data_IF_148414960163
#
_entry.id   IF_148414960163
#
_cell.length_a   1.000
_cell.length_b   1.000
_cell.length_c   1.000
_cell.angle_alpha   90.00
_cell.angle_beta   90.00
_cell.angle_gamma   90.00
#
_symmetry.space_group_name_H-M   'P 1'
#
loop_
_entity.id
_entity.type
_entity.pdbx_description
1 polymer ?
#
# COMPACT_ATOMS: atom_id res chain seq x y z
N UNK A 1 -17.43 3.16 2.06
CA UNK A 1 -16.24 2.16 0.66
C UNK A 1 -15.27 2.91 -0.29
N UNK A 2 -14.28 2.23 0.21
CA UNK A 2 -12.65 3.06 -1.26
C UNK A 2 -12.94 1.73 -2.01
N UNK A 3 -13.68 2.69 -3.05
CA UNK A 3 -13.55 2.09 -4.30
C UNK A 3 -12.29 1.78 -5.22
N UNK A 4 -11.80 2.67 -4.98
CA UNK A 4 -10.33 3.03 -5.63
C UNK A 4 -8.94 1.77 -4.85
N UNK A 5 -9.19 0.94 -6.59
CA UNK A 5 -8.45 0.44 -7.15
C UNK A 5 -6.49 0.42 -6.44
N UNK A 6 -5.86 0.06 -5.57
CA UNK A 6 -4.79 0.17 -5.04
C UNK A 6 -3.93 -0.29 -6.00
N UNK A 7 -3.25 0.77 -5.76
CA UNK A 7 -1.74 0.09 -7.02
C UNK A 7 -0.40 0.66 -7.23
N UNK A 8 0.10 0.21 -6.92
CA UNK A 8 1.80 0.78 -6.33
C UNK A 8 2.11 2.16 -7.79
N UNK A 9 2.96 3.08 -7.59
CA UNK A 9 3.03 4.00 -8.48
C UNK A 9 4.21 3.50 -9.32
N UNK A 10 4.10 3.56 -10.55
CA UNK A 10 5.00 3.08 -11.89
C UNK A 10 6.30 4.43 -12.12
N UNK A 11 7.32 3.80 -12.76
CA UNK A 11 8.02 4.66 -13.42
C UNK A 11 9.33 5.25 -12.40
N UNK A 12 9.74 6.61 -12.82
CA UNK A 12 10.94 7.04 -11.88
C UNK A 12 10.45 8.45 -10.89
N UNK A 13 9.43 9.08 -11.61
CA UNK A 13 8.53 10.09 -10.79
C UNK A 13 8.69 9.79 -9.39
N UNK A 14 8.96 10.30 -8.13
CA UNK A 14 8.93 9.96 -6.57
C UNK A 14 8.17 10.75 -6.04
N UNK A 15 6.94 10.11 -5.39
CA UNK A 15 5.80 10.32 -4.65
C UNK A 15 6.40 10.94 -3.04
N UNK A 16 7.65 10.22 -2.31
CA UNK A 16 8.24 10.33 -1.14
C UNK A 16 9.84 11.72 -1.58
N UNK A 17 10.10 11.72 -0.37
CA UNK A 17 11.24 12.47 -0.64
C UNK A 17 12.60 12.09 -0.58
N UNK A 18 12.52 10.43 -1.19
CA UNK A 18 13.26 10.24 -1.85
C UNK A 18 13.33 8.19 -1.66
N UNK A 19 14.27 7.56 -2.18
CA UNK A 19 13.83 6.16 -3.22
C UNK A 19 13.50 5.29 -2.16
N UNK A 20 14.72 5.85 -0.82
CA UNK A 20 13.95 4.80 0.39
C UNK A 20 12.95 4.65 1.11
N UNK A 21 12.28 5.82 1.21
CA UNK A 21 10.56 6.00 1.59
C UNK A 21 9.94 5.61 0.42
N UNK A 22 10.47 6.19 -0.79
CA UNK A 22 9.22 5.52 -2.07
C UNK A 22 9.30 4.22 -2.45
N UNK A 23 10.27 3.28 -2.13
CA UNK A 23 10.60 1.78 -2.17
C UNK A 23 9.23 1.11 -1.06
N UNK A 24 9.54 1.57 0.40
CA UNK A 24 8.58 1.59 0.95
C UNK A 24 7.22 1.71 0.93
N UNK A 25 6.78 2.85 0.16
CA UNK A 25 5.30 3.35 -0.06
C UNK A 25 4.80 2.65 -1.41
N UNK A 26 5.75 2.17 -2.13
CA UNK A 26 5.56 1.28 -3.61
C UNK A 26 5.31 -0.07 -2.86
N UNK A 27 6.16 -0.66 -1.79
CA UNK A 27 5.83 -2.35 -1.94
C UNK A 27 4.68 -2.37 -0.95
N UNK A 28 3.83 -1.39 0.15
CA UNK A 28 3.07 -1.77 0.79
C UNK A 28 2.12 -1.45 0.03
N UNK A 29 1.44 -0.60 -1.24
CA UNK A 29 0.33 -0.67 -2.22
C UNK A 29 0.83 -1.90 -2.61
N UNK A 30 2.02 -2.18 -3.45
CA UNK A 30 2.05 -3.87 -4.10
C UNK A 30 1.39 -4.77 -3.06
N UNK A 31 1.55 -4.52 -1.93
CA UNK A 31 0.68 -5.94 -1.32
C UNK A 31 -1.01 -6.08 -1.79
N UNK A 32 -1.36 -4.70 -1.60
CA UNK A 32 -2.70 -4.69 -1.61
C UNK A 32 -3.30 -4.34 -3.61
N UNK A 33 -2.03 -4.62 -4.35
CA UNK A 33 -2.70 -4.47 -5.71
C UNK A 33 -3.89 -6.09 -5.77
N UNK A 34 -5.07 -5.81 -6.47
CA UNK A 34 -5.70 -6.40 -6.92
C UNK A 34 -5.00 -7.42 -7.80
N UNK A 35 -4.30 -7.51 -8.32
CA UNK A 35 -3.47 -8.72 -9.15
C UNK A 35 -2.61 -9.58 -8.35
N UNK A 36 -2.24 -8.86 -6.58
CA UNK A 36 -1.14 -9.79 -5.84
C UNK A 36 -2.05 -10.18 -4.64
N UNK A 37 -2.92 -9.34 -3.84
CA UNK A 37 -3.74 -10.06 -2.85
C UNK A 37 -4.79 -10.53 -3.19
N UNK A 38 -5.20 -11.35 -2.05
CA UNK A 38 -6.43 -12.71 -1.92
C UNK A 38 -6.97 -11.44 -1.56
N UNK A 39 -7.25 -10.36 -0.73
CA UNK A 39 -8.50 -9.79 -0.47
C UNK A 39 -8.49 -8.42 0.52
N UNK A 40 -8.14 -7.65 -1.12
CA UNK A 40 -7.12 -6.45 -0.62
C UNK A 40 -8.24 -5.31 0.07
N UNK A 41 -9.44 -5.83 -0.23
CA UNK A 41 -10.18 -4.62 0.59
C UNK A 41 -10.43 -4.69 2.11
N UNK A 42 -10.21 -5.93 2.65
CA UNK A 42 -9.83 -6.09 3.78
C UNK A 42 -8.62 -6.12 4.44
N UNK A 43 -7.64 -5.65 3.35
CA UNK A 43 -5.85 -5.20 3.80
C UNK A 43 -5.16 -6.47 3.65
N UNK A 44 -6.30 -8.10 2.99
CA UNK A 44 -5.55 -9.15 3.60
C UNK A 44 -4.98 -9.29 2.11
N UNK A 45 -3.33 -9.94 2.24
CA UNK A 45 -2.23 -10.41 1.13
C UNK A 45 -2.70 -11.73 1.31
N UNK A 46 -2.23 -12.66 1.96
CA UNK A 46 -1.95 -13.80 1.57
C UNK A 46 -2.04 -14.44 3.29
N UNK A 47 -2.54 -15.79 3.43
CA UNK A 47 -2.38 -16.92 5.06
C UNK A 47 -3.78 -16.44 5.12
N UNK A 48 -4.62 -16.19 4.40
CA UNK A 48 -6.21 -16.00 5.64
C UNK A 48 -6.46 -14.91 6.26
N UNK A 49 -5.35 -14.47 7.32
CA UNK A 49 -5.49 -12.90 7.50
C UNK A 49 -4.21 -12.37 7.81
N UNK A 50 -3.57 -12.73 7.41
CA UNK A 50 -1.60 -11.77 6.93
C UNK A 50 -2.13 -10.50 6.38
N UNK A 51 -2.36 -9.15 7.09
CA UNK A 51 -2.80 -7.84 6.61
C UNK A 51 -1.33 -7.35 6.52
N UNK A 52 -1.72 -6.38 5.16
CA UNK A 52 -0.67 -5.48 4.92
C UNK A 52 -0.54 -3.93 6.45
N UNK A 53 -1.78 -3.73 6.55
CA UNK A 53 -1.91 -3.27 8.00
C UNK A 53 -2.61 -3.03 8.72
N UNK A 54 -2.89 -2.45 9.66
CA UNK A 54 -3.63 -2.86 11.36
C UNK A 54 -5.86 -2.26 10.72
N UNK A 55 -5.64 -1.30 9.59
CA UNK A 55 -6.78 -1.09 9.33
C UNK A 55 -6.78 -0.17 8.51
N UNK A 56 -7.84 0.48 7.79
CA UNK A 56 -7.27 1.56 6.48
C UNK A 56 -6.71 2.55 7.27
N UNK A 57 -7.09 3.24 8.09
CA UNK A 57 -6.60 4.37 9.19
C UNK A 57 -5.18 4.18 9.33
N UNK A 58 -4.19 3.21 9.82
CA UNK A 58 -3.53 2.89 10.05
C UNK A 58 -2.95 3.00 8.13
N UNK A 59 -3.01 2.61 7.38
CA UNK A 59 -2.68 2.34 6.04
C UNK A 59 -2.08 3.60 5.31
N UNK A 60 -3.13 4.58 6.07
CA UNK A 60 -3.28 6.07 5.27
C UNK A 60 -2.13 6.91 6.08
N UNK A 61 -1.97 6.84 7.19
CA UNK A 61 -1.38 6.73 8.23
C UNK A 61 0.34 6.79 7.98
N UNK A 62 0.12 5.50 7.55
CA UNK A 62 1.51 5.00 6.71
C UNK A 62 1.90 5.41 5.77
N UNK A 63 1.10 5.88 4.65
CA UNK A 63 1.72 6.45 3.22
C UNK A 63 1.47 8.04 3.49
N UNK A 64 0.79 8.50 4.49
CA UNK A 64 0.99 9.74 5.01
C UNK A 64 2.47 10.43 5.49
N UNK A 65 2.81 9.43 6.48
CA UNK A 65 4.31 9.35 7.05
C UNK A 65 5.59 9.49 6.09
N UNK A 66 5.29 8.22 5.24
CA UNK A 66 6.70 8.13 3.90
C UNK A 66 6.97 8.84 2.98
N UNK A 67 5.43 10.18 2.81
CA UNK A 67 5.39 11.33 1.98
C UNK A 67 6.24 12.42 2.97
N UNK A 68 6.22 12.45 3.92
CA UNK A 68 6.99 13.44 4.76
C UNK A 68 8.64 13.38 4.73
#
# INVERSE_FOLDING_TARGET
>A
MRISEIRSPRGNKLSCKGWQQEAAFRMIQNNLDSDVAENPQELIVYGGKGKAARNWESFDAILSSLKK
#
